data_IF_476389341489
#
_entry.id   IF_476389341489
#
_cell.length_a   1.000
_cell.length_b   1.000
_cell.length_c   1.000
_cell.angle_alpha   90.00
_cell.angle_beta   90.00
_cell.angle_gamma   90.00
#
_symmetry.space_group_name_H-M   'P 1'
#
loop_
_entity.id
_entity.type
_entity.pdbx_description
1 polymer ?
#
# COMPACT_ATOMS: atom_id res chain seq x y z
N UNK A 1 7.92 -8.89 5.18
CA UNK A 1 7.52 -7.96 5.26
C UNK A 1 6.45 -7.61 4.38
N UNK A 2 5.53 -7.48 4.42
CA UNK A 2 4.20 -7.49 3.64
C UNK A 2 4.76 -7.44 2.09
N UNK A 3 5.37 -6.43 1.95
CA UNK A 3 5.76 -5.95 0.26
C UNK A 3 6.95 -7.40 0.08
N UNK A 4 7.34 -8.23 0.61
CA UNK A 4 8.22 -9.32 0.15
C UNK A 4 7.36 -10.13 0.24
N UNK A 5 6.57 -10.24 0.99
CA UNK A 5 5.41 -12.00 1.12
C UNK A 5 4.81 -11.69 -0.16
N UNK A 6 4.37 -10.61 -0.45
CA UNK A 6 3.22 -10.35 -1.77
C UNK A 6 4.41 -10.57 -3.09
N UNK A 7 5.32 -10.68 -2.97
CA UNK A 7 6.41 -9.96 -3.89
C UNK A 7 6.82 -11.85 -4.83
N UNK A 8 7.01 -12.52 -3.41
CA UNK A 8 6.76 -13.98 -3.61
C UNK A 8 5.73 -14.76 -4.33
N UNK A 9 4.56 -13.94 -3.25
CA UNK A 9 3.27 -14.62 -4.11
C UNK A 9 3.14 -14.50 -5.53
N UNK A 10 3.37 -13.08 -6.17
CA UNK A 10 3.44 -12.78 -7.39
C UNK A 10 4.38 -13.82 -8.20
N UNK A 11 5.43 -14.29 -7.55
CA UNK A 11 6.20 -15.12 -8.25
C UNK A 11 5.75 -16.25 -8.44
N UNK A 12 4.51 -16.92 -7.55
CA UNK A 12 4.50 -18.03 -7.45
C UNK A 12 2.90 -18.33 -7.94
N UNK A 13 2.18 -16.90 -8.23
CA UNK A 13 1.02 -17.28 -9.00
C UNK A 13 -0.32 -17.30 -7.83
N UNK A 14 -0.07 -17.14 -6.06
CA UNK A 14 -0.89 -17.17 -5.23
C UNK A 14 -1.69 -16.02 -4.75
N UNK A 15 -1.08 -15.05 -4.88
CA UNK A 15 -1.68 -13.81 -4.53
C UNK A 15 -2.57 -13.83 -4.51
N UNK A 16 -3.49 -14.04 -5.17
CA UNK A 16 -5.38 -13.58 -5.47
C UNK A 16 -5.60 -14.90 -4.04
N UNK A 17 -5.64 -16.15 -4.27
CA UNK A 17 -5.62 -16.58 -3.29
C UNK A 17 -5.37 -16.50 -1.77
N UNK A 18 -4.29 -15.53 -1.80
CA UNK A 18 -3.70 -15.38 -0.55
C UNK A 18 -4.58 -14.18 -0.12
N UNK A 19 -4.76 -13.32 -0.81
CA UNK A 19 -5.82 -12.29 -0.51
C UNK A 19 -7.57 -12.70 -0.43
N UNK A 20 -8.01 -13.35 -0.95
CA UNK A 20 -9.13 -13.76 -0.76
C UNK A 20 -8.94 -14.64 0.87
N UNK A 21 -7.64 -15.39 1.56
CA UNK A 21 -7.98 -15.73 2.32
C UNK A 21 -7.68 -14.95 3.42
N UNK A 22 -7.11 -14.17 3.33
CA UNK A 22 -7.10 -12.56 3.72
C UNK A 22 -8.51 -11.61 4.26
N UNK A 23 -9.52 -11.94 3.66
CA UNK A 23 -10.49 -11.38 3.39
C UNK A 23 -10.64 -9.91 2.53
N UNK A 24 -9.99 -9.78 1.75
CA UNK A 24 -9.36 -8.11 1.11
C UNK A 24 -10.41 -7.91 0.10
N UNK A 25 -11.18 -7.38 0.41
CA UNK A 25 -11.98 -6.63 -0.59
C UNK A 25 -11.44 -6.51 -2.00
N UNK A 26 -12.36 -6.60 -3.31
CA UNK A 26 -11.92 -6.56 -4.63
C UNK A 26 -10.28 -7.85 -4.82
N UNK A 27 -9.97 -8.47 -3.93
CA UNK A 27 -9.29 -9.79 -4.24
C UNK A 27 -9.77 -10.98 -5.44
N UNK A 28 -11.05 -11.44 -5.82
CA UNK A 28 -11.73 -11.68 -6.27
C UNK A 28 -11.81 -10.99 -7.71
N UNK A 29 -11.33 -9.88 -8.16
CA UNK A 29 -11.17 -9.37 -9.19
C UNK A 29 -9.78 -9.27 -9.77
N UNK A 30 -8.87 -9.42 -8.89
CA UNK A 30 -7.49 -9.38 -9.57
C UNK A 30 -7.06 -10.26 -10.47
N UNK A 31 -6.37 -9.78 -11.40
CA UNK A 31 -6.15 -10.80 -11.89
C UNK A 31 -4.35 -10.41 -12.53
N UNK A 32 -4.13 -12.09 -12.15
CA UNK A 32 -2.59 -12.53 -12.05
C UNK A 32 -1.61 -12.72 -13.14
N UNK A 33 -2.06 -12.62 -14.42
CA UNK A 33 -1.85 -12.78 -15.87
C UNK A 33 -0.61 -11.57 -16.19
N UNK A 34 -1.08 -10.58 -15.52
CA UNK A 34 0.42 -9.44 -15.27
C UNK A 34 1.00 -9.22 -14.71
N UNK A 35 2.43 -10.00 -13.97
CA UNK A 35 3.02 -10.14 -13.35
C UNK A 35 3.96 -8.72 -12.69
N UNK A 36 4.21 -8.10 -14.10
CA UNK A 36 5.15 -6.67 -14.01
C UNK A 36 4.01 -5.77 -13.33
N UNK A 37 3.20 -5.67 -14.01
CA UNK A 37 1.35 -4.74 -13.11
C UNK A 37 2.05 -5.29 -11.20
N UNK A 38 1.58 -6.19 -11.44
CA UNK A 38 1.28 -6.56 -9.69
C UNK A 38 2.44 -6.34 -9.37
N UNK A 39 3.58 -6.55 -9.58
CA UNK A 39 5.07 -6.39 -9.13
C UNK A 39 5.29 -4.65 -8.45
N UNK A 40 4.75 -3.90 -9.90
CA UNK A 40 4.88 -2.34 -9.49
C UNK A 40 4.25 -2.14 -8.18
N UNK A 41 2.78 -2.59 -8.03
CA UNK A 41 1.74 -2.33 -7.13
C UNK A 41 2.54 -2.77 -5.76
N UNK A 42 2.70 -4.20 -5.79
CA UNK A 42 3.63 -4.43 -4.43
C UNK A 42 5.21 -3.36 -3.98
N UNK A 43 5.63 -2.87 -4.98
CA UNK A 43 6.90 -2.21 -4.76
C UNK A 43 6.62 -1.03 -4.18
N UNK A 44 5.46 -0.64 -4.75
CA UNK A 44 4.84 0.68 -4.17
C UNK A 44 4.02 0.73 -2.70
N UNK A 45 2.99 0.23 -2.74
CA UNK A 45 2.30 -0.70 -1.55
C UNK A 45 1.41 -1.71 -1.27
N UNK A 46 1.46 -2.29 -0.33
CA UNK A 46 0.90 -3.80 -0.20
C UNK A 46 -1.00 -3.35 -0.50
N UNK A 47 -1.33 -2.10 0.24
CA UNK A 47 -2.99 -2.07 0.11
C UNK A 47 -2.96 -1.35 -1.71
N UNK A 48 -2.54 -1.52 -2.15
CA UNK A 48 -2.99 -1.35 -3.57
C UNK A 48 -3.60 -2.89 -4.13
N UNK A 49 -3.25 -3.40 -3.32
CA UNK A 49 -4.49 -4.84 -3.77
C UNK A 49 -5.57 -5.55 -2.59
N UNK A 50 -6.17 -4.26 -2.18
CA UNK A 50 -7.04 -3.68 -1.18
C UNK A 50 -6.52 -4.01 0.16
N UNK A 51 -7.23 -2.87 1.23
CA UNK A 51 -6.86 -2.50 2.24
C UNK A 51 -7.59 -3.80 3.58
N UNK A 52 -7.15 -4.07 4.45
CA UNK A 52 -7.92 -4.69 5.51
C UNK A 52 -8.66 -4.13 6.65
N UNK A 53 -9.88 -4.75 6.69
CA UNK A 53 -10.32 -4.11 7.53
C UNK A 53 -10.36 -4.73 9.34
N UNK A 54 -10.33 -3.16 9.87
CA UNK A 54 -10.36 -3.96 11.27
C UNK A 54 -11.41 -4.55 11.73
N UNK A 55 -11.97 -5.46 12.84
CA UNK A 55 -12.85 -6.14 13.66
C UNK A 55 -13.88 -5.08 13.65
N UNK A 56 -13.96 -3.67 13.59
CA UNK A 56 -15.06 -2.78 13.68
C UNK A 56 -15.35 -2.47 12.51
N UNK A 57 -14.56 -2.89 11.44
CA UNK A 57 -15.20 -2.71 10.11
C UNK A 57 -14.00 -1.31 9.13
N UNK A 58 -13.43 -0.80 10.33
CA UNK A 58 -12.78 0.54 9.62
C UNK A 58 -12.13 0.27 8.85
N UNK A 59 -11.15 1.22 7.94
CA UNK A 59 -9.99 0.84 7.03
C UNK A 59 -8.57 0.55 7.76
N UNK A 60 -7.90 -0.24 7.70
CA UNK A 60 -6.42 0.05 8.80
C UNK A 60 -5.72 1.16 8.75
N UNK A 61 -5.62 2.05 7.62
CA UNK A 61 -4.92 3.04 7.70
C UNK A 61 -6.08 4.23 7.68
N UNK A 62 -6.98 4.04 8.28
CA UNK A 62 -8.20 5.29 8.63
C UNK A 62 -7.93 4.75 10.44
N UNK A 63 -7.90 3.74 11.15
CA UNK A 63 -8.20 3.87 12.17
C UNK A 63 -6.41 3.51 12.77
N UNK A 64 -5.64 3.19 12.29
CA UNK A 64 -3.99 2.75 12.29
C UNK A 64 -3.07 3.40 11.26
N UNK A 65 -2.69 4.73 10.99
CA UNK A 65 -2.02 5.43 9.94
C UNK A 65 -0.90 4.56 9.86
N UNK A 66 -0.42 4.65 11.73
CA UNK A 66 1.17 4.25 11.56
C UNK A 66 1.49 2.87 10.72
N UNK A 67 0.11 2.40 10.35
CA UNK A 67 0.53 1.01 10.21
C UNK A 67 0.53 0.88 8.63
N UNK A 68 0.14 1.91 8.39
CA UNK A 68 -0.40 2.05 6.60
C UNK A 68 1.68 2.52 6.18
N UNK A 69 2.33 3.36 6.64
CA UNK A 69 3.30 4.20 6.63
C UNK A 69 4.37 2.81 7.11
N UNK A 70 4.14 1.62 7.84
CA UNK A 70 5.50 0.64 8.34
C UNK A 70 4.95 -0.13 7.18
N UNK A 71 3.98 -0.47 6.48
CA UNK A 71 3.25 -1.23 5.29
C UNK A 71 4.54 -1.42 4.37
N UNK A 72 4.72 0.04 3.90
CA UNK A 72 5.64 0.62 2.75
C UNK A 72 6.57 1.00 3.21
N UNK A 73 8.32 0.24 2.54
CA UNK A 73 9.24 1.25 3.05
C UNK A 73 9.41 2.35 2.20
N UNK A 74 9.04 2.00 1.31
CA UNK A 74 9.26 3.87 0.37
C UNK A 74 8.28 4.81 1.08
N UNK A 75 7.19 4.47 2.06
CA UNK A 75 6.52 5.32 2.45
C UNK A 75 6.73 5.59 3.92
N UNK A 76 7.16 4.45 4.40
CA UNK A 76 8.02 5.04 5.99
C UNK A 76 9.22 5.84 5.81
N UNK A 77 9.54 6.05 4.84
CA UNK A 77 11.23 6.50 4.36
C UNK A 77 10.47 7.97 3.75
N UNK A 78 9.63 8.14 3.12
CA UNK A 78 8.37 9.07 2.75
C UNK A 78 8.20 9.98 3.65
N UNK A 79 7.66 9.21 4.57
CA UNK A 79 6.63 9.70 6.26
C UNK A 79 8.11 10.80 6.84
N UNK A 80 9.13 10.21 7.01
CA UNK A 80 10.77 10.81 8.13
C UNK A 80 10.95 11.66 7.00
N UNK A 81 11.24 11.49 6.13
CA UNK A 81 11.57 12.51 4.99
C UNK A 81 10.48 14.16 5.15
N UNK A 82 9.29 13.88 5.43
CA UNK A 82 8.30 14.30 4.85
C UNK A 82 8.61 15.45 6.58
N UNK A 83 8.53 15.15 7.19
CA UNK A 83 8.59 15.16 8.80
C UNK A 83 9.73 16.70 8.39
N UNK A 84 10.95 16.03 8.70
CA UNK A 84 11.75 16.87 7.81
C UNK A 84 11.59 18.34 7.14
N UNK A 85 11.45 17.85 5.88
CA UNK A 85 10.98 19.25 5.07
C UNK A 85 9.76 19.95 5.10
N UNK A 86 8.90 19.47 6.01
CA UNK A 86 7.95 20.09 6.69
C UNK A 86 8.58 21.37 7.95
N UNK A 87 9.68 20.79 8.41
CA UNK A 87 10.27 21.59 9.60
C UNK A 87 10.82 22.70 9.06
N UNK A 88 11.59 22.56 7.90
CA UNK A 88 12.40 23.45 7.39
C UNK A 88 11.29 24.32 6.16
N UNK A 89 10.14 24.27 6.48
CA UNK A 89 9.38 25.42 5.67
C UNK A 89 9.18 24.76 4.28
N UNK A 90 9.63 23.77 3.74
CA UNK A 90 9.79 23.50 2.54
C UNK A 90 8.32 23.00 1.67
N UNK A 91 8.25 23.54 0.59
CA UNK A 91 6.89 22.73 -0.64
C UNK A 91 7.27 21.78 -0.88
N UNK A 92 6.70 20.71 -1.16
CA UNK A 92 6.90 19.07 -1.83
C UNK A 92 6.02 18.99 -3.00
N UNK A 93 6.42 18.87 -4.18
CA UNK A 93 5.41 18.13 -4.61
C UNK A 93 5.70 16.65 -5.41
N UNK A 94 4.56 16.05 -5.03
CA UNK A 94 5.12 14.47 -5.21
C UNK A 94 4.26 13.99 -6.09
N UNK A 95 5.08 13.04 -7.12
CA UNK A 95 4.52 12.29 -8.58
C UNK A 95 4.52 11.16 -8.63
N UNK A 96 3.09 10.62 -8.96
CA UNK A 96 2.82 8.77 -9.22
C UNK A 96 2.08 8.64 -10.28
N UNK A 97 2.85 7.33 -11.13
CA UNK A 97 1.62 7.25 -12.33
C UNK A 97 0.72 6.26 -11.69
N UNK A 98 0.29 5.90 -10.73
CA UNK A 98 -0.55 5.37 -9.95
C UNK A 98 -1.81 6.37 -9.28
N UNK A 99 -3.00 6.79 -9.22
CA UNK A 99 -3.82 7.85 -8.90
C UNK A 99 -3.75 7.25 -7.38
N UNK A 100 -4.08 5.51 -7.69
CA UNK A 100 -4.62 4.85 -6.16
C UNK A 100 -3.52 4.79 -5.12
N UNK A 101 -2.05 5.24 -5.62
CA UNK A 101 -1.11 5.38 -4.77
C UNK A 101 -1.45 7.14 -3.99
N UNK A 102 -1.75 8.20 -4.92
CA UNK A 102 -2.10 9.49 -4.57
C UNK A 102 -3.59 9.12 -3.38
N UNK A 103 -4.22 8.48 -3.42
CA UNK A 103 -5.28 8.08 -2.59
C UNK A 103 -4.51 7.78 -1.48
N UNK A 104 -3.45 6.56 -1.13
CA UNK A 104 -3.02 6.40 -0.32
C UNK A 104 -2.12 7.41 0.87
N UNK A 105 -1.85 8.01 -0.08
CA UNK A 105 -0.78 9.35 0.09
C UNK A 105 -1.66 10.26 0.87
N UNK A 106 -2.93 10.57 0.41
CA UNK A 106 -4.39 11.36 0.81
C UNK A 106 -4.69 10.79 2.61
N UNK A 107 -4.94 9.53 2.56
CA UNK A 107 -4.89 9.16 3.77
C UNK A 107 -3.81 9.07 4.92
N UNK A 108 -2.43 9.52 4.22
CA UNK A 108 -1.16 9.26 5.20
C UNK A 108 -1.10 10.37 5.71
N UNK A 109 -1.56 11.78 5.03
CA UNK A 109 -1.39 13.29 5.06
C UNK A 109 -2.18 13.73 5.64
N UNK A 110 -3.47 13.36 5.99
CA UNK A 110 -4.90 14.04 6.61
C UNK A 110 -4.65 14.40 8.23
#
# INVERSE_FOLDING_TARGET
>A
QLQLDYTALIHQGGLRDALLQMGIEGAAALTEINKTMNLRKAANHPFLFGEPRTDGGEYVGEAHPELMAAASGKLALFDRMLADLRRGGHKTLVFSQMTSVLDLLEDLLR
#
